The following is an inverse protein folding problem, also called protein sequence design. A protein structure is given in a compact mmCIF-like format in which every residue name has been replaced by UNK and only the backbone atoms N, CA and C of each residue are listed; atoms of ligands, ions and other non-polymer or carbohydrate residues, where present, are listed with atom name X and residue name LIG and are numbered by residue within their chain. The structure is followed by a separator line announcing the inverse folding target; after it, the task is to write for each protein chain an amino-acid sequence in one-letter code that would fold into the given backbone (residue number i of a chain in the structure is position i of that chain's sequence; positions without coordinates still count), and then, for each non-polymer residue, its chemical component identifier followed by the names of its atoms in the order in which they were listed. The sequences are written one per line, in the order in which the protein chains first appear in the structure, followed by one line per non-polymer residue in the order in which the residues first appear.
data_IF_897476449119
#
_entry.id   IF_897476449119
#
_cell.length_a   1.000
_cell.length_b   1.000
_cell.length_c   1.000
_cell.angle_alpha   90.00
_cell.angle_beta   90.00
_cell.angle_gamma   90.00
#
_symmetry.space_group_name_H-M   'P 1'
#
loop_
_entity.id
_entity.type
_entity.pdbx_description
1 polymer ?
#
# COMPACT_ATOMS: atom_id res chain seq x y z
N UNK A 1 -21.54 10.62 -15.42
CA UNK A 1 -20.48 11.58 -15.53
C UNK A 1 -19.96 10.93 -13.83
N UNK A 2 -19.12 10.05 -13.80
CA UNK A 2 -18.18 9.91 -12.43
C UNK A 2 -18.10 10.82 -11.86
N UNK A 3 -18.80 10.95 -10.47
CA UNK A 3 -18.17 11.44 -9.21
C UNK A 3 -16.59 11.61 -8.84
N UNK A 4 -15.92 12.99 -8.96
CA UNK A 4 -14.90 13.32 -8.24
C UNK A 4 -14.72 12.37 -7.49
N UNK A 5 -13.79 11.52 -7.44
CA UNK A 5 -13.11 10.54 -5.73
C UNK A 5 -12.10 11.32 -5.33
N UNK A 6 -12.10 11.96 -4.05
CA UNK A 6 -11.30 12.88 -3.38
C UNK A 6 -10.41 12.69 -2.77
N UNK A 7 -9.13 13.11 -2.47
CA UNK A 7 -7.40 12.18 -2.40
C UNK A 7 -7.48 12.90 -1.48
N UNK A 8 -6.87 12.72 -0.65
CA UNK A 8 -5.52 13.24 0.44
C UNK A 8 -4.48 12.74 -0.33
N UNK A 9 -3.73 13.73 -0.82
CA UNK A 9 -2.38 13.70 -1.91
C UNK A 9 -1.07 14.03 -0.99
N UNK A 10 0.20 13.30 -0.75
CA UNK A 10 0.92 13.90 -0.68
C UNK A 10 2.07 13.84 -1.57
N UNK A 11 2.46 15.38 -2.45
CA UNK A 11 3.64 14.77 -3.18
C UNK A 11 4.89 15.21 -2.61
N UNK A 12 5.71 13.91 -3.10
CA UNK A 12 7.02 13.50 -2.45
C UNK A 12 8.10 14.18 -3.73
N UNK A 13 8.63 14.97 -3.63
CA UNK A 13 9.44 15.57 -4.64
C UNK A 13 11.05 16.47 -4.34
N UNK A 14 11.95 16.70 -5.05
CA UNK A 14 12.78 17.52 -4.52
C UNK A 14 12.22 18.78 -4.48
N UNK A 15 12.95 19.84 -3.76
CA UNK A 15 12.84 21.17 -3.48
C UNK A 15 13.19 21.96 -4.84
N UNK A 16 14.20 21.15 -5.67
CA UNK A 16 14.49 21.97 -6.32
C UNK A 16 14.05 21.40 -7.90
N UNK A 17 12.84 20.44 -7.45
CA UNK A 17 12.19 19.96 -9.07
C UNK A 17 11.45 21.75 -9.47
N UNK A 18 11.60 21.77 -10.46
CA UNK A 18 10.56 23.66 -10.98
C UNK A 18 9.28 22.76 -11.69
N UNK A 19 8.49 21.28 -11.86
CA UNK A 19 7.55 21.04 -12.64
C UNK A 19 6.73 20.70 -11.18
N UNK A 20 7.21 20.72 -9.78
CA UNK A 20 6.35 20.35 -8.63
C UNK A 20 5.15 21.08 -8.62
N UNK A 21 4.99 22.36 -8.68
CA UNK A 21 4.02 23.43 -8.51
C UNK A 21 2.93 22.99 -9.40
N UNK A 22 3.60 22.94 -10.38
CA UNK A 22 2.29 22.50 -11.95
C UNK A 22 1.63 21.37 -11.59
N UNK A 23 2.23 20.43 -10.81
CA UNK A 23 1.75 18.86 -10.03
C UNK A 23 0.58 19.14 -9.58
N UNK A 24 0.86 19.74 -8.24
CA UNK A 24 0.38 20.35 -7.39
C UNK A 24 -1.11 21.53 -7.65
N UNK A 25 -0.68 21.98 -8.77
CA UNK A 25 -1.66 23.06 -9.24
C UNK A 25 -2.89 22.13 -10.16
N UNK A 26 -2.32 20.82 -10.53
CA UNK A 26 -3.21 20.33 -11.91
C UNK A 26 -3.98 18.68 -10.66
N UNK A 27 -3.09 18.20 -9.41
CA UNK A 27 -3.98 17.86 -8.86
C UNK A 27 -5.12 18.84 -7.98
N UNK A 28 -4.72 19.59 -7.58
CA UNK A 28 -5.81 20.83 -6.45
C UNK A 28 -6.68 21.18 -7.89
N UNK A 29 -6.84 21.23 -8.77
CA UNK A 29 -7.58 21.81 -10.15
C UNK A 29 -8.72 20.28 -10.52
N UNK A 30 -8.11 18.97 -10.09
CA UNK A 30 -8.70 18.29 -10.20
C UNK A 30 -9.63 17.40 -8.91
N UNK A 31 -9.99 18.70 -7.84
CA UNK A 31 -10.84 18.68 -7.01
C UNK A 31 -10.01 17.73 -5.43
N UNK A 32 -8.90 17.28 -5.90
CA UNK A 32 -8.05 16.40 -4.65
C UNK A 32 -7.57 17.23 -3.56
N UNK A 33 -6.78 17.30 -2.40
CA UNK A 33 -6.92 17.75 -1.03
C UNK A 33 -5.29 17.17 -1.19
N UNK A 34 -4.57 18.50 -1.33
CA UNK A 34 -3.14 18.51 -1.73
C UNK A 34 -1.72 18.41 -0.50
N UNK A 35 -1.44 18.40 -0.26
CA UNK A 35 0.04 18.27 0.94
C UNK A 35 1.27 18.91 0.06
N UNK A 36 1.57 19.71 0.37
CA UNK A 36 2.73 20.43 -0.66
C UNK A 36 3.87 21.29 0.30
N UNK A 37 4.74 19.94 0.69
CA UNK A 37 5.93 20.48 1.39
C UNK A 37 6.54 21.42 1.25
N UNK A 38 6.11 22.35 0.42
CA UNK A 38 7.31 23.72 0.49
C UNK A 38 6.31 24.77 0.56
N UNK A 39 4.94 24.49 1.02
CA UNK A 39 4.30 25.41 1.70
C UNK A 39 3.19 24.69 2.47
N UNK A 40 3.73 24.08 3.02
CA UNK A 40 3.27 22.81 4.59
C UNK A 40 1.97 23.36 5.27
N UNK A 41 2.34 24.49 5.87
CA UNK A 41 1.37 25.76 6.68
C UNK A 41 1.22 27.36 6.34
N UNK A 42 0.13 28.24 6.29
CA UNK A 42 0.35 29.34 6.08
C UNK A 42 1.63 30.05 6.91
N UNK A 43 2.58 30.52 6.17
CA UNK A 43 3.89 30.92 6.92
C UNK A 43 5.15 30.21 7.37
N UNK A 44 4.55 29.03 7.26
CA UNK A 44 5.92 27.87 7.22
C UNK A 44 6.44 27.57 5.96
N UNK A 45 8.01 27.70 5.47
CA UNK A 45 8.41 27.09 4.59
C UNK A 45 9.05 26.11 4.56
N UNK A 46 8.65 25.11 4.97
CA UNK A 46 9.20 24.05 5.38
C UNK A 46 10.55 23.19 5.98
N UNK A 47 11.20 22.15 6.12
CA UNK A 47 12.33 21.98 6.70
C UNK A 47 13.32 22.50 5.92
N UNK A 48 14.41 23.13 6.50
CA UNK A 48 15.63 23.13 5.91
C UNK A 48 17.01 23.01 6.78
N UNK A 49 18.17 22.02 6.20
CA UNK A 49 18.95 22.16 7.08
C UNK A 49 19.89 22.60 7.37
N UNK A 50 20.09 24.26 7.06
CA UNK A 50 20.87 25.38 7.04
C UNK A 50 20.15 25.77 8.52
N UNK A 51 18.97 25.40 8.96
CA UNK A 51 17.91 26.38 10.08
C UNK A 51 18.56 24.87 11.48
N UNK A 52 18.91 24.25 11.05
CA UNK A 52 19.62 23.11 12.38
C UNK A 52 21.17 23.90 12.32
N UNK A 53 21.74 23.85 11.23
CA UNK A 53 23.45 24.44 11.29
C UNK A 53 23.33 24.92 9.87
N UNK A 54 24.32 26.30 9.78
CA UNK A 54 24.08 26.98 8.61
C UNK A 54 25.63 26.22 8.00
N UNK A 55 26.23 25.16 8.80
CA UNK A 55 27.39 24.42 8.15
C UNK A 55 26.92 23.23 7.84
N UNK A 56 25.99 22.56 8.15
CA UNK A 56 25.42 21.39 7.65
C UNK A 56 25.82 20.23 6.99
N UNK A 57 26.24 20.84 5.52
CA UNK A 57 27.02 20.28 4.50
C UNK A 57 28.37 19.75 4.63
N UNK A 58 28.97 20.47 5.86
CA UNK A 58 30.58 19.92 5.81
C UNK A 58 30.90 18.47 7.42
N UNK A 59 29.34 18.18 7.77
CA UNK A 59 29.18 17.52 8.78
C UNK A 59 29.76 16.03 8.72
N UNK A 60 30.44 15.89 9.30
CA UNK A 60 30.58 14.23 9.31
C UNK A 60 29.54 13.33 9.88
N UNK A 61 29.87 11.88 9.65
CA UNK A 61 28.97 11.44 10.05
C UNK A 61 28.02 10.98 11.08
N UNK A 62 28.80 11.38 12.36
CA UNK A 62 28.88 10.98 14.02
C UNK A 62 27.63 12.36 14.26
N UNK A 63 28.32 13.62 13.34
CA UNK A 63 27.62 14.60 13.95
C UNK A 63 26.26 14.66 13.19
N UNK A 64 26.32 14.35 11.60
CA UNK A 64 24.97 14.08 11.16
C UNK A 64 23.52 12.90 12.60
N UNK A 65 24.29 12.34 12.60
CA UNK A 65 23.71 11.17 13.52
C UNK A 65 23.09 11.58 14.57
N UNK A 66 23.99 12.55 15.43
CA UNK A 66 23.65 12.98 16.51
C UNK A 66 22.66 14.43 16.25
N UNK A 67 23.10 15.22 15.31
CA UNK A 67 21.81 16.55 15.02
C UNK A 67 20.59 15.93 14.73
N UNK A 68 20.18 14.76 13.58
CA UNK A 68 19.43 14.25 13.46
C UNK A 68 18.25 13.76 14.40
N UNK A 69 19.24 13.15 15.43
CA UNK A 69 18.63 12.25 16.17
C UNK A 69 17.94 13.71 17.49
N UNK A 70 18.57 14.47 17.96
CA UNK A 70 18.79 15.12 19.20
C UNK A 70 17.88 16.94 19.07
N UNK A 71 18.21 17.32 17.13
CA UNK A 71 18.06 18.83 17.03
C UNK A 71 16.43 19.01 16.98
N UNK A 72 15.78 19.66 17.63
CA UNK A 72 14.31 20.28 17.64
C UNK A 72 13.98 20.66 16.55
N UNK A 73 14.33 21.28 15.47
CA UNK A 73 14.54 21.74 14.68
C UNK A 73 14.01 20.79 13.20
N UNK A 74 14.82 19.35 13.36
CA UNK A 74 15.11 18.05 12.61
C UNK A 74 13.63 17.08 13.30
N UNK A 75 13.39 17.07 14.46
CA UNK A 75 12.20 16.22 15.09
C UNK A 75 10.83 17.00 14.54
N UNK A 76 10.73 19.04 14.32
CA UNK A 76 9.69 19.39 14.39
C UNK A 76 9.66 19.27 12.78
N UNK A 77 10.82 19.49 11.59
CA UNK A 77 10.35 19.31 9.99
C UNK A 77 9.86 17.68 10.26
N UNK A 78 10.53 16.64 10.67
CA UNK A 78 9.90 15.29 10.70
C UNK A 78 8.76 15.06 11.34
N UNK A 79 7.99 15.79 12.12
CA UNK A 79 6.79 15.45 12.69
C UNK A 79 5.53 16.29 11.31
N UNK A 80 5.95 17.09 10.71
CA UNK A 80 5.46 17.84 10.18
C UNK A 80 5.28 16.77 8.52
N UNK A 81 6.39 16.47 8.46
CA UNK A 81 6.19 15.68 7.27
C UNK A 81 5.38 14.09 7.48
N UNK A 82 5.92 13.58 8.94
CA UNK A 82 5.48 12.67 9.08
C UNK A 82 3.74 12.36 9.22
N UNK A 83 3.36 13.51 9.69
CA UNK A 83 2.01 13.47 9.90
C UNK A 83 1.03 13.84 8.54
N UNK A 84 1.52 14.37 7.58
CA UNK A 84 1.48 14.40 6.31
C UNK A 84 1.14 12.83 5.45
N UNK A 85 2.20 12.56 5.96
CA UNK A 85 2.64 10.80 5.26
C UNK A 85 1.60 9.90 6.00
N UNK A 86 1.21 10.16 7.00
CA UNK A 86 -0.24 9.43 7.63
C UNK A 86 -1.60 9.82 7.41
N UNK A 87 -1.36 10.83 7.41
CA UNK A 87 -2.82 11.47 7.13
C UNK A 87 -3.52 11.37 5.01
N UNK A 88 -2.30 11.50 4.57
CA UNK A 88 -2.28 11.09 3.06
C UNK A 88 -3.28 9.66 2.76
N UNK A 89 -4.21 9.31 2.00
CA UNK A 89 -4.43 8.12 0.95
C UNK A 89 -3.62 7.60 -0.01
N UNK A 90 -3.02 8.59 -0.83
CA UNK A 90 -2.26 8.69 -2.09
C UNK A 90 -1.06 9.28 -1.99
N UNK A 91 0.39 9.24 -2.20
CA UNK A 91 1.61 9.63 -2.50
C UNK A 91 2.11 9.50 -4.08
N UNK A 92 2.49 10.66 -4.48
CA UNK A 92 3.00 10.76 -5.98
C UNK A 92 4.55 11.07 -5.58
N UNK A 93 5.23 10.54 -5.95
CA UNK A 93 6.88 10.76 -6.43
C UNK A 93 7.04 11.24 -7.89
N UNK A 94 7.20 12.80 -7.72
CA UNK A 94 7.81 13.17 -8.52
C UNK A 94 9.31 13.45 -9.26
N UNK A 95 9.73 12.95 -10.35
CA UNK A 95 10.72 13.43 -10.66
C UNK A 95 11.37 14.55 -11.35
N UNK A 96 12.20 14.86 -11.42
CA UNK A 96 13.50 14.59 -10.58
C UNK A 96 13.47 14.87 -9.49
N UNK A 97 13.76 13.44 -8.41
CA UNK A 97 13.64 13.63 -7.08
C UNK A 97 14.84 13.11 -6.41
N UNK A 98 14.94 13.23 -5.00
CA UNK A 98 15.94 12.38 -4.26
C UNK A 98 15.49 11.62 -3.10
N UNK A 99 16.68 11.00 -2.64
CA UNK A 99 16.35 9.86 -1.35
C UNK A 99 15.28 9.66 -0.83
N UNK A 100 15.01 10.98 -0.05
CA UNK A 100 14.15 11.45 0.88
C UNK A 100 12.36 10.90 0.39
N UNK A 101 12.53 11.44 -1.03
CA UNK A 101 11.23 11.40 -1.85
C UNK A 101 10.79 10.08 -2.26
N UNK A 102 11.90 9.15 -1.58
CA UNK A 102 11.59 7.82 -2.66
C UNK A 102 11.45 6.90 -1.44
N UNK A 103 11.84 7.29 -0.18
CA UNK A 103 11.60 6.89 1.12
C UNK A 103 10.06 7.35 2.03
N UNK A 104 10.05 8.19 1.58
CA UNK A 104 8.30 8.85 2.09
C UNK A 104 7.23 7.78 1.00
N UNK A 105 7.83 7.84 -0.58
CA UNK A 105 7.21 6.85 -1.02
C UNK A 105 7.03 5.48 -0.52
N UNK A 106 8.20 5.21 -0.61
CA UNK A 106 8.01 3.59 0.32
C UNK A 106 7.54 3.21 1.63
N UNK A 107 7.53 4.63 2.29
CA UNK A 107 6.53 4.38 3.60
C UNK A 107 5.45 4.42 3.21
N UNK A 108 4.95 5.27 2.60
CA UNK A 108 3.37 4.68 2.31
C UNK A 108 2.80 3.94 1.25
N UNK A 109 3.89 3.09 0.70
CA UNK A 109 3.40 1.55 -0.03
C UNK A 109 3.38 1.04 0.68
N UNK A 110 4.40 0.92 1.89
CA UNK A 110 4.43 0.04 3.09
C UNK A 110 3.20 -0.22 4.08
N UNK A 111 2.26 1.31 3.93
CA UNK A 111 1.21 1.32 4.37
C UNK A 111 -0.31 0.68 4.03
N UNK A 112 0.05 0.11 2.61
CA UNK A 112 -0.87 -0.39 1.74
C UNK A 112 -1.55 0.56 1.08
N UNK A 113 -1.41 2.36 0.98
CA UNK A 113 -2.08 3.47 0.54
C UNK A 113 -1.29 2.86 -0.96
N UNK A 114 -2.01 3.76 -2.00
CA UNK A 114 -1.81 4.34 -3.56
C UNK A 114 -0.89 4.67 -3.57
N UNK A 115 0.41 4.46 -4.36
CA UNK A 115 1.71 5.53 -4.52
C UNK A 115 1.90 4.72 -5.92
N UNK A 116 2.16 6.51 -6.97
CA UNK A 116 2.04 6.81 -8.12
C UNK A 116 3.57 7.00 -8.29
N UNK A 117 4.27 6.60 -9.42
CA UNK A 117 5.33 7.58 -9.74
C UNK A 117 5.37 8.59 -11.20
N UNK A 118 5.57 9.51 -11.32
CA UNK A 118 5.40 10.26 -11.95
C UNK A 118 7.07 10.62 -13.05
N UNK A 119 7.06 10.19 -14.07
CA UNK A 119 7.85 10.27 -14.51
C UNK A 119 8.26 11.51 -15.52
N UNK A 120 9.76 12.22 -14.76
CA UNK A 120 10.28 13.33 -16.35
C UNK A 120 10.40 12.92 -16.97
N UNK A 121 10.66 12.91 -18.45
CA UNK A 121 10.61 12.53 -19.98
C UNK A 121 12.55 12.41 -20.03
N UNK A 122 12.94 13.55 -19.21
CA UNK A 122 14.47 13.17 -20.02
C UNK A 122 15.34 13.58 -18.48
N UNK A 123 14.97 13.35 -17.40
CA UNK A 123 15.29 13.32 -15.75
C UNK A 123 15.18 12.05 -15.11
N UNK A 124 15.97 11.28 -15.82
CA UNK A 124 14.80 9.90 -14.62
C UNK A 124 16.17 8.90 -15.02
N UNK A 125 16.39 7.90 -13.76
CA UNK A 125 17.35 6.65 -13.81
C UNK A 125 16.48 5.52 -13.82
N UNK A 126 16.25 4.82 -14.25
CA UNK A 126 15.37 3.23 -14.90
C UNK A 126 15.86 2.55 -13.38
N UNK A 127 14.47 2.24 -12.89
CA UNK A 127 14.61 1.76 -11.52
C UNK A 127 13.49 0.97 -11.17
N UNK A 128 13.87 -0.55 -10.87
CA UNK A 128 13.14 -1.42 -11.45
C UNK A 128 12.23 -1.73 -9.53
N UNK A 129 12.53 -1.02 -8.31
CA UNK A 129 11.40 -1.13 -7.36
C UNK A 129 10.36 -0.15 -7.57
N UNK A 130 10.15 0.86 -8.69
CA UNK A 130 9.19 1.11 -8.81
C UNK A 130 7.86 0.23 -9.04
N UNK A 131 7.68 -0.67 -9.34
CA UNK A 131 6.89 -2.51 -9.48
C UNK A 131 6.11 -2.52 -8.04
N UNK A 132 7.10 -2.00 -6.72
CA UNK A 132 5.95 -2.26 -5.47
C UNK A 132 5.31 -1.11 -5.63
N UNK A 133 5.48 -0.25 -6.35
CA UNK A 133 3.90 0.96 -6.23
C UNK A 133 2.84 0.68 -6.77
N UNK A 134 1.78 1.33 -6.83
CA UNK A 134 0.55 1.31 -7.34
C UNK A 134 0.61 1.25 -9.01
N UNK A 135 1.31 2.21 -9.65
CA UNK A 135 1.57 2.52 -11.18
C UNK A 135 2.57 3.70 -11.22
N UNK A 136 2.99 3.61 -12.30
CA UNK A 136 3.89 4.67 -13.07
C UNK A 136 3.93 4.98 -14.29
N UNK A 137 3.78 6.66 -13.97
CA UNK A 137 3.56 6.84 -15.95
C UNK A 137 4.44 7.88 -16.08
N UNK A 138 4.51 8.78 -17.34
CA UNK A 138 5.47 9.98 -17.87
C UNK A 138 3.86 11.26 -17.61
N UNK A 139 2.85 10.65 -17.15
CA UNK A 139 1.55 11.40 -17.90
C UNK A 139 0.44 11.62 -16.28
N UNK A 140 0.80 13.08 -15.63
CA UNK A 140 -0.12 13.21 -14.83
C UNK A 140 -1.77 13.28 -14.96
N UNK A 141 -2.30 13.30 -16.43
CA UNK A 141 -3.85 13.37 -16.25
C UNK A 141 -4.02 11.68 -16.35
N UNK A 142 -2.70 10.99 -16.97
CA UNK A 142 -3.13 9.11 -16.69
C UNK A 142 -3.08 8.67 -14.98
N UNK A 143 -2.46 9.45 -14.75
CA UNK A 143 -2.41 9.07 -12.63
C UNK A 143 -3.82 9.42 -12.20
N UNK A 144 -4.59 10.75 -12.70
CA UNK A 144 -5.88 11.57 -12.30
C UNK A 144 -6.66 10.54 -13.17
N UNK A 145 -6.59 9.88 -13.90
CA UNK A 145 -7.71 8.59 -14.84
C UNK A 145 -7.68 7.64 -13.61
N UNK A 146 -6.34 7.15 -13.24
CA UNK A 146 -6.60 5.51 -12.55
C UNK A 146 -7.12 5.86 -10.97
N UNK A 147 -6.38 7.16 -10.58
CA UNK A 147 -7.30 8.12 -9.30
C UNK A 147 -8.68 7.59 -9.33
N UNK A 148 -9.25 8.73 -10.63
CA UNK A 148 -10.72 8.68 -10.33
C UNK A 148 -11.52 7.39 -10.35
N UNK A 149 -10.99 6.21 -10.93
CA UNK A 149 -11.44 4.89 -11.26
C UNK A 149 -11.05 3.86 -10.08
N UNK A 150 -10.23 4.21 -8.88
CA UNK A 150 -10.02 3.79 -8.00
C UNK A 150 -10.13 4.15 -6.88
N UNK A 151 -10.74 3.67 -5.79
CA UNK A 151 -11.26 4.55 -4.18
C UNK A 151 -10.26 4.47 -3.91
N UNK A 152 -9.90 5.93 -2.61
CA UNK A 152 -9.24 6.48 -2.22
C UNK A 152 -8.56 4.95 -0.73
N UNK A 153 -7.64 4.88 -0.94
CA UNK A 153 -7.01 4.17 0.73
C UNK A 153 -6.48 3.08 0.95
N UNK A 154 -6.02 2.80 1.56
CA UNK A 154 -5.34 1.58 1.95
C UNK A 154 -6.20 -0.06 1.86
N UNK A 155 -6.01 -0.69 1.34
CA UNK A 155 -6.38 -1.92 0.64
C UNK A 155 -7.37 -2.34 1.85
N UNK A 156 -6.87 -2.24 3.04
CA UNK A 156 -7.24 -2.85 4.26
C UNK A 156 -8.60 -1.83 4.67
N UNK A 157 -8.49 -1.10 4.13
CA UNK A 157 -9.66 0.20 4.73
C UNK A 157 -10.81 -0.60 3.77
N UNK A 158 -10.11 -0.36 2.72
CA UNK A 158 -11.62 -1.15 1.11
C UNK A 158 -12.64 -2.05 1.88
N UNK A 159 -11.03 -2.76 2.64
CA UNK A 159 -11.67 -4.45 2.74
C UNK A 159 -12.51 -4.23 3.93
N UNK A 160 -12.46 -3.65 4.81
CA UNK A 160 -12.99 -3.19 6.25
C UNK A 160 -14.78 -2.67 6.15
N UNK A 161 -14.30 -1.30 5.25
CA UNK A 161 -15.79 -0.41 4.73
C UNK A 161 -16.73 -1.12 4.12
N UNK A 162 -16.55 -1.85 3.32
CA UNK A 162 -16.88 -2.95 2.43
C UNK A 162 -17.32 -4.28 3.34
N UNK A 163 -17.53 -4.49 4.76
CA UNK A 163 -17.94 -4.66 5.58
C UNK A 163 -17.04 -6.03 5.67
N UNK A 164 -15.86 -6.22 5.25
CA UNK A 164 -15.21 -7.43 5.91
C UNK A 164 -14.70 -6.93 7.60
N UNK A 165 -15.33 -7.75 8.19
CA UNK A 165 -15.54 -7.57 9.55
C UNK A 165 -14.20 -8.21 10.34
N UNK A 166 -13.01 -7.60 10.86
CA UNK A 166 -11.94 -7.70 11.60
C UNK A 166 -12.55 -8.23 12.94
N UNK A 167 -14.09 -8.44 13.32
CA UNK A 167 -14.51 -8.52 14.23
C UNK A 167 -14.20 -10.19 14.84
N UNK A 168 -14.04 -10.98 13.86
CA UNK A 168 -13.91 -12.37 14.35
C UNK A 168 -12.34 -13.02 13.35
N UNK A 169 -11.67 -12.18 14.01
CA UNK A 169 -10.01 -13.48 13.03
C UNK A 169 -10.47 -14.72 13.02
N UNK A 170 -11.47 -15.36 13.57
CA UNK A 170 -11.36 -17.25 13.38
C UNK A 170 -12.61 -17.29 12.50
N UNK A 171 -13.48 -16.19 11.94
CA UNK A 171 -14.41 -16.90 10.69
C UNK A 171 -13.73 -16.39 9.30
N UNK A 172 -12.83 -15.26 9.07
CA UNK A 172 -12.52 -14.77 7.89
C UNK A 172 -11.54 -16.12 6.77
N UNK A 173 -10.86 -15.72 7.69
CA UNK A 173 -9.66 -16.71 7.13
C UNK A 173 -9.97 -18.82 7.25
N UNK A 174 -11.01 -18.83 7.77
CA UNK A 174 -11.84 -19.90 7.59
C UNK A 174 -12.29 -20.38 6.50
N UNK A 175 -13.06 -18.99 5.86
CA UNK A 175 -13.70 -18.81 4.49
C UNK A 175 -12.62 -19.32 3.78
N UNK A 176 -11.29 -18.02 3.80
CA UNK A 176 -10.22 -17.99 2.92
C UNK A 176 -9.79 -19.48 3.08
N UNK A 177 -9.51 -19.82 4.52
CA UNK A 177 -9.07 -21.39 4.08
C UNK A 177 -9.84 -22.20 3.16
N UNK A 178 -10.92 -22.49 3.33
CA UNK A 178 -11.61 -23.00 2.52
C UNK A 178 -11.56 -22.49 0.81
N UNK A 179 -11.17 -21.18 0.45
CA UNK A 179 -11.36 -20.94 -1.19
C UNK A 179 -10.22 -21.38 -1.20
N UNK A 180 -9.05 -21.27 -0.89
CA UNK A 180 -7.74 -21.93 -1.03
C UNK A 180 -7.58 -23.39 -0.93
N UNK A 181 -8.04 -24.38 -0.39
CA UNK A 181 -8.02 -25.55 0.09
C UNK A 181 -8.89 -26.07 -1.30
N UNK A 182 -10.11 -25.29 -1.83
CA UNK A 182 -11.01 -25.70 -3.16
C UNK A 182 -10.07 -25.39 -4.44
N UNK A 183 -8.95 -24.20 -4.17
CA UNK A 183 -8.52 -23.98 -5.19
C UNK A 183 -7.28 -24.68 -5.66
N UNK A 184 -6.68 -25.58 -4.22
CA UNK A 184 -5.50 -26.22 -4.45
C UNK A 184 -6.23 -27.74 -5.04
N UNK A 185 -7.36 -28.11 -4.59
CA UNK A 185 -7.68 -29.12 -5.33
C UNK A 185 -8.14 -29.55 -6.57
N UNK A 186 -8.52 -28.22 -6.56
CA UNK A 186 -8.80 -27.69 -8.34
C UNK A 186 -7.53 -27.78 -9.28
N UNK A 187 -6.68 -27.50 -8.01
CA UNK A 187 -5.33 -27.48 -9.56
C UNK A 187 -4.47 -28.64 -9.38
N UNK A 188 -5.01 -29.94 -8.75
CA UNK A 188 -4.50 -31.40 -9.02
C UNK A 188 -3.74 -31.66 -7.46
N UNK A 189 -3.83 -31.10 -6.54
CA UNK A 189 -2.84 -30.96 -5.34
C UNK A 189 -3.66 -32.57 -4.27
N UNK A 190 -3.00 -33.49 -4.18
CA UNK A 190 -3.47 -34.45 -3.44
C UNK A 190 -3.81 -33.67 -1.81
N UNK A 191 -5.07 -34.47 -1.11
CA UNK A 191 -5.18 -34.42 0.33
C UNK A 191 -3.54 -34.56 1.21
N UNK A 192 -2.79 -35.77 0.72
CA UNK A 192 -1.33 -35.71 1.48
C UNK A 192 -0.56 -34.38 1.47
N UNK A 193 -0.47 -33.66 0.18
CA UNK A 193 0.18 -32.67 -0.27
C UNK A 193 0.12 -31.77 0.68
N UNK A 194 -1.23 -31.15 0.69
CA UNK A 194 -1.30 -30.31 1.84
C UNK A 194 -1.45 -30.43 3.37
N UNK A 195 -1.72 -31.92 3.40
CA UNK A 195 -1.74 -31.73 4.81
C UNK A 195 0.38 -32.07 5.15
N UNK A 196 0.88 -32.68 4.70
CA UNK A 196 2.43 -32.88 4.44
C UNK A 196 2.81 -31.70 4.66
N UNK A 197 2.74 -30.44 3.56
CA UNK A 197 3.16 -29.06 3.82
C UNK A 197 2.39 -28.48 4.57
N UNK A 198 1.41 -28.12 5.37
CA UNK A 198 0.61 -27.46 6.65
C UNK A 198 1.23 -28.17 7.96
N UNK A 199 1.41 -29.32 7.75
CA UNK A 199 2.59 -29.88 9.31
C UNK A 199 4.23 -29.53 9.26
N UNK A 200 5.06 -28.56 8.17
CA UNK A 200 5.84 -28.67 8.02
C UNK A 200 5.85 -27.14 8.23
N UNK A 201 5.16 -26.58 8.23
CA UNK A 201 5.06 -24.76 8.24
C UNK A 201 5.05 -24.25 9.67
N UNK A 202 3.63 -25.66 10.09
CA UNK A 202 3.73 -25.35 11.55
C UNK A 202 4.72 -25.59 12.47
N UNK A 203 6.13 -26.96 12.19
CA UNK A 203 6.47 -27.10 12.92
C UNK A 203 8.06 -26.09 12.40
N UNK A 204 7.62 -25.02 11.68
CA UNK A 204 8.69 -24.28 11.35
C UNK A 204 8.63 -23.17 11.87
N UNK A 205 7.30 -22.62 12.28
CA UNK A 205 6.76 -21.59 13.13
C UNK A 205 7.25 -22.08 14.58
N UNK A 206 6.90 -23.31 15.05
CA UNK A 206 7.67 -23.31 16.83
C UNK A 206 8.70 -23.57 16.91
N UNK A 207 9.32 -23.72 15.75
CA UNK A 207 10.99 -23.79 16.23
C UNK A 207 11.53 -22.22 15.78
N UNK A 208 10.75 -21.28 15.93
CA UNK A 208 11.06 -19.60 15.81
C UNK A 208 10.27 -19.38 17.48
N UNK A 209 9.69 -20.05 17.82
CA UNK A 209 8.69 -19.54 19.17
C UNK A 209 8.16 -18.41 18.93
N UNK A 210 7.47 -18.55 17.57
CA UNK A 210 6.93 -17.51 16.99
C UNK A 210 4.96 -17.38 17.76
N UNK A 211 5.17 -18.08 18.57
CA UNK A 211 3.46 -18.09 18.98
C UNK A 211 3.27 -18.45 21.17
N UNK A 212 5.00 -18.12 21.17
CA UNK A 212 5.45 -18.05 22.68
C UNK A 212 4.79 -19.15 23.56
N UNK A 213 4.68 -20.37 23.45
CA UNK A 213 4.18 -21.75 23.68
C UNK A 213 3.34 -21.83 23.44
N UNK A 214 1.83 -21.18 23.26
CA UNK A 214 0.72 -21.61 22.80
C UNK A 214 0.21 -22.03 21.71
N UNK A 215 0.15 -22.60 21.55
CA UNK A 215 -0.47 -23.37 20.11
C UNK A 215 -2.10 -23.07 20.01
N UNK A 216 -2.41 -22.71 20.77
CA UNK A 216 -3.96 -22.49 20.64
C UNK A 216 -4.40 -20.94 20.35
N UNK A 217 -3.22 -20.05 20.90
CA UNK A 217 -2.95 -18.69 20.65
C UNK A 217 -2.45 -17.82 18.96
N UNK A 218 -2.45 -19.14 18.35
CA UNK A 218 -2.34 -19.02 17.11
C UNK A 218 -3.47 -18.57 16.50
N UNK A 219 -3.76 -17.27 16.01
CA UNK A 219 -5.04 -17.14 15.29
C UNK A 219 -5.04 -18.22 14.14
N UNK A 220 -5.87 -18.77 14.43
CA UNK A 220 -6.16 -20.48 13.52
C UNK A 220 -6.63 -19.91 11.87
N UNK A 221 -6.13 -19.17 11.22
CA UNK A 221 -6.76 -18.73 10.12
C UNK A 221 -5.43 -17.76 9.27
N UNK A 222 -4.11 -17.46 10.07
CA UNK A 222 -3.46 -16.85 9.04
C UNK A 222 -2.01 -17.89 8.89
N UNK A 223 -1.66 -18.90 9.22
CA UNK A 223 -0.48 -19.61 9.57
C UNK A 223 -1.38 -20.83 8.42
N UNK A 224 -2.49 -21.36 8.60
CA UNK A 224 -2.65 -22.14 7.16
C UNK A 224 -3.18 -21.26 6.25
N UNK A 225 -3.42 -19.95 6.04
CA UNK A 225 -3.70 -19.14 4.67
C UNK A 225 -2.49 -18.84 3.92
N UNK A 226 -0.95 -18.47 4.94
CA UNK A 226 -0.12 -18.43 4.23
C UNK A 226 1.07 -19.73 3.65
N UNK A 227 0.45 -20.69 4.53
CA UNK A 227 0.39 -22.36 3.92
C UNK A 227 0.00 -23.03 2.61
N UNK A 228 -1.14 -22.44 2.92
CA UNK A 228 -2.07 -22.90 1.37
C UNK A 228 -1.47 -21.88 0.46
N UNK A 229 -0.94 -21.17 0.34
CA UNK A 229 -0.57 -19.92 -0.59
C UNK A 229 0.82 -20.10 -1.51
N UNK A 230 1.83 -20.85 -0.05
CA UNK A 230 3.02 -21.72 -0.85
C UNK A 230 3.02 -22.74 -1.12
N UNK A 231 1.79 -23.99 -0.80
CA UNK A 231 1.58 -24.91 -1.42
C UNK A 231 0.69 -24.76 -3.07
N UNK A 232 0.28 -23.52 -3.43
CA UNK A 232 -0.23 -23.27 -4.43
C UNK A 232 0.68 -22.80 -5.47
N UNK A 233 1.38 -21.94 -4.48
CA UNK A 233 2.68 -20.84 -5.45
C UNK A 233 3.62 -21.95 -6.15
N UNK A 234 3.77 -23.04 -5.34
CA UNK A 234 4.98 -24.09 -5.78
C UNK A 234 4.67 -25.39 -7.00
N UNK A 235 3.44 -25.28 -6.49
CA UNK A 235 2.44 -26.38 -7.50
C UNK A 235 2.19 -25.56 -8.65
N UNK A 236 1.35 -24.69 -8.74
CA UNK A 236 0.79 -23.99 -10.40
C UNK A 236 2.06 -22.93 -10.44
N UNK A 237 2.92 -22.76 -10.05
CA UNK A 237 4.39 -21.69 -10.76
C UNK A 237 3.80 -20.50 -10.64
N UNK A 238 3.14 -19.91 -9.77
CA UNK A 238 2.18 -18.79 -9.67
C UNK A 238 2.85 -17.24 -9.14
N UNK A 239 3.42 -16.52 -8.93
CA UNK A 239 3.34 -15.72 -8.42
C UNK A 239 2.41 -14.97 -7.28
N UNK A 240 2.91 -15.12 -5.56
CA UNK A 240 1.89 -14.97 -5.07
C UNK A 240 1.62 -13.50 -4.98
N UNK A 241 2.43 -12.48 -5.06
CA UNK A 241 2.00 -11.26 -5.15
C UNK A 241 1.34 -10.42 -6.12
N UNK A 242 1.94 -11.19 -7.29
CA UNK A 242 1.12 -10.65 -8.38
C UNK A 242 -0.47 -11.22 -8.24
N UNK A 243 -0.58 -12.43 -8.19
CA UNK A 243 -2.00 -12.98 -8.00
C UNK A 243 -2.51 -12.25 -7.04
N UNK A 244 -2.27 -12.18 -5.79
CA UNK A 244 -3.06 -11.67 -4.77
C UNK A 244 -3.50 -10.31 -5.07
N UNK A 245 -2.60 -9.32 -5.63
CA UNK A 245 -3.04 -8.08 -6.18
C UNK A 245 -3.72 -8.20 -7.15
N UNK A 246 -3.89 -9.13 -7.89
CA UNK A 246 -4.98 -9.42 -9.26
C UNK A 246 -6.24 -9.72 -8.65
N UNK A 247 -6.07 -10.77 -8.00
CA UNK A 247 -7.59 -11.72 -7.40
C UNK A 247 -8.14 -9.60 -6.53
N UNK A 248 -7.63 -8.70 -5.76
CA UNK A 248 -7.90 -8.05 -5.02
C UNK A 248 -8.64 -7.00 -6.55
N UNK A 249 -8.19 -6.86 -7.46
CA UNK A 249 -8.31 -6.21 -8.71
C UNK A 249 -9.62 -6.69 -9.18
N UNK A 250 -9.77 -8.09 -9.34
CA UNK A 250 -10.77 -8.71 -9.83
C UNK A 250 -12.03 -8.80 -8.61
N UNK A 251 -11.36 -8.59 -7.14
CA UNK A 251 -12.68 -8.89 -6.51
C UNK A 251 -13.44 -7.46 -6.75
N UNK A 252 -12.12 -5.83 -6.38
CA UNK A 252 -13.10 -4.86 -6.70
C UNK A 252 -13.73 -4.41 -7.69
N UNK A 253 -13.70 -4.81 -9.12
CA UNK A 253 -14.53 -4.75 -10.46
C UNK A 253 -15.59 -5.82 -10.12
N UNK A 254 -15.44 -7.01 -9.13
CA UNK A 254 -16.79 -7.60 -8.96
C UNK A 254 -17.75 -6.76 -7.60
N UNK A 255 -18.87 -5.87 -8.29
CA UNK A 255 -20.01 -5.00 -7.47
C UNK A 255 -20.10 -5.75 -6.34
N UNK A 256 -19.62 -6.46 -5.25
CA UNK A 256 -19.97 -7.58 -4.33
C UNK A 256 -20.77 -6.07 -3.15
N UNK A 257 -22.07 -7.26 -2.45
CA UNK A 257 -22.92 -6.38 -1.34
C UNK A 257 -22.83 -7.31 -0.16
N UNK A 258 -22.28 -6.71 0.95
CA UNK A 258 -22.15 -7.17 2.40
C UNK A 258 -23.20 -7.87 2.84
N UNK A 259 -23.56 -8.69 3.50
CA UNK A 259 -25.01 -9.17 4.39
C UNK A 259 -24.80 -8.63 5.87
N UNK A 260 -26.01 -9.37 6.03
CA UNK A 260 -25.85 -8.64 7.74
C UNK A 260 -24.98 -9.26 8.55
N UNK A 261 -24.01 -10.17 8.52
CA UNK A 261 -22.87 -10.61 9.19
C UNK A 261 -21.89 -10.03 8.90
N UNK A 262 -21.61 -9.10 7.20
CA UNK A 262 -20.65 -8.63 6.69
C UNK A 262 -19.70 -9.56 5.61
N UNK A 263 -20.45 -10.98 5.56
CA UNK A 263 -20.26 -11.04 4.31
C UNK A 263 -20.13 -10.89 3.13
N UNK A 264 -18.65 -10.85 2.38
CA UNK A 264 -19.33 -10.08 1.02
C UNK A 264 -19.93 -11.28 0.01
N UNK A 265 -20.84 -10.92 -0.74
CA UNK A 265 -21.63 -11.52 -1.63
C UNK A 265 -22.09 -11.23 -3.00
N UNK A 266 -22.28 -11.47 -4.09
CA UNK A 266 -22.33 -11.07 -5.59
C UNK A 266 -24.30 -11.04 -5.22
N UNK A 267 -24.80 -9.81 -5.86
CA UNK A 267 -26.31 -9.96 -5.69
C UNK A 267 -26.12 -10.56 -6.83
N UNK A 268 -26.96 -11.80 -6.96
CA UNK A 268 -27.52 -12.42 -8.03
C UNK A 268 -27.78 -11.78 -9.56
N UNK A 269 -26.54 -12.30 -10.15
CA UNK A 269 -27.17 -11.80 -11.81
C UNK A 269 -28.63 -12.11 -12.09
N UNK A 270 -29.30 -11.07 -12.45
CA UNK A 270 -30.50 -11.16 -12.43
C UNK A 270 -30.30 -12.32 -14.14
N UNK A 271 -30.70 -13.48 -14.07
CA UNK A 271 -31.06 -13.80 -15.56
C UNK A 271 -32.12 -13.46 -15.99
N UNK A 272 -31.61 -12.70 -17.39
CA UNK A 272 -32.68 -11.87 -18.54
C UNK A 272 -33.67 -13.15 -18.84
N UNK A 273 -34.33 -12.93 -18.21
CA UNK A 273 -35.67 -14.19 -18.56
C UNK A 273 -35.50 -13.95 -20.29
N UNK A 274 -35.14 -15.04 -21.20
CA UNK A 274 -35.20 -15.39 -22.40
C UNK A 274 -36.47 -14.78 -22.44
N UNK A 275 -36.70 -13.75 -23.36
CA UNK A 275 -38.12 -13.28 -24.13
C UNK A 275 -37.07 -12.11 -25.69
#
# INVERSE_FOLDING_TARGET
MSSIKHRRIYVASSWRNPGQPAIVAALRAAGHEVYDFRNPAPGNAGFSWSEVDPNWLNWDPGTFAEKLLSHPVAAAGFAFDKSALDWCDTCILVLPCGRSAHLELGYVAGQGKDTYVLLHPDKFEPELMYLLNTACSSSIDQIIGWMAERQPGDVGRWHVESGAHFTRPAGHALRLLREVIELCVAAGASEKEIIDHSGAEIAKAERRGEYGGDPAAVPEEWADCAMLLEVFARHAGIDKHGEIRKKLDVLWNREWEANADGALYRPGMAMKAAA
#
